data_IF_668409023522
#
_entry.id   IF_668409023522
#
_cell.length_a   1.000
_cell.length_b   1.000
_cell.length_c   1.000
_cell.angle_alpha   90.00
_cell.angle_beta   90.00
_cell.angle_gamma   90.00
#
_symmetry.space_group_name_H-M   'P 1'
#
loop_
_entity.id
_entity.type
_entity.pdbx_description
1 polymer ?
#
# COMPACT_ATOMS: atom_id res chain seq x y z
N UNK A 1 -18.87 -6.04 -28.81
CA UNK A 1 -18.97 -6.15 -27.45
C UNK A 1 -17.63 -6.43 -26.66
N UNK A 2 -16.93 -4.80 -27.14
CA UNK A 2 -15.77 -4.45 -26.53
C UNK A 2 -15.67 -3.45 -26.18
N UNK A 3 -16.27 -2.93 -25.01
CA UNK A 3 -16.01 -1.58 -24.50
C UNK A 3 -16.37 -1.02 -22.89
N UNK A 4 -16.01 -2.44 -22.26
CA UNK A 4 -16.55 -1.86 -20.34
C UNK A 4 -15.05 -2.52 -19.72
N UNK A 5 -13.93 -2.92 -20.26
CA UNK A 5 -12.50 -2.66 -19.59
C UNK A 5 -11.58 -1.48 -19.44
N UNK A 6 -12.12 -0.15 -19.99
CA UNK A 6 -11.34 0.84 -20.12
C UNK A 6 -11.59 1.93 -18.90
N UNK A 7 -12.95 1.94 -18.15
CA UNK A 7 -13.63 2.65 -17.34
C UNK A 7 -13.59 2.35 -15.92
N UNK A 8 -12.88 2.06 -15.33
CA UNK A 8 -12.76 1.65 -14.22
C UNK A 8 -11.30 2.02 -12.96
N UNK A 9 -10.59 2.42 -13.61
CA UNK A 9 -9.74 3.34 -13.48
C UNK A 9 -9.28 5.15 -12.85
N UNK A 10 -10.94 5.08 -13.46
CA UNK A 10 -11.20 6.77 -12.95
C UNK A 10 -12.38 6.90 -11.94
N UNK A 11 -12.25 6.27 -10.32
CA UNK A 11 -12.76 7.25 -9.63
C UNK A 11 -12.57 8.65 -9.14
N UNK A 12 -13.68 9.29 -9.10
CA UNK A 12 -13.42 10.79 -8.99
C UNK A 12 -12.59 11.36 -7.62
N UNK A 13 -11.91 11.61 -7.43
CA UNK A 13 -11.16 12.08 -6.45
C UNK A 13 -12.29 12.98 -5.44
N UNK A 14 -12.59 12.84 -4.29
CA UNK A 14 -13.38 13.42 -3.29
C UNK A 14 -12.10 14.31 -2.38
N UNK A 15 -12.56 15.78 -2.61
CA UNK A 15 -11.75 16.35 -2.08
C UNK A 15 -11.02 16.68 -0.62
N UNK A 16 -10.08 17.33 -0.08
CA UNK A 16 -9.59 17.05 1.53
C UNK A 16 -10.48 17.70 2.24
N UNK A 17 -11.26 17.71 3.01
CA UNK A 17 -12.41 17.94 4.09
C UNK A 17 -12.93 17.01 5.08
N UNK A 18 -12.88 16.30 5.97
CA UNK A 18 -13.47 15.92 6.77
C UNK A 18 -13.61 14.35 6.55
N UNK A 19 -13.02 13.64 6.57
CA UNK A 19 -13.21 11.97 6.90
C UNK A 19 -12.69 11.03 6.30
N UNK A 20 -11.68 10.22 6.35
CA UNK A 20 -10.99 8.99 6.54
C UNK A 20 -12.55 8.06 7.01
N UNK A 21 -12.91 8.71 8.51
CA UNK A 21 -13.87 7.81 8.51
C UNK A 21 -15.01 7.51 7.22
N UNK A 22 -15.43 8.81 7.00
CA UNK A 22 -16.80 8.63 6.38
C UNK A 22 -16.54 8.25 4.83
N UNK A 23 -15.08 8.05 4.48
CA UNK A 23 -14.45 7.36 3.05
C UNK A 23 -14.39 5.98 3.24
N UNK A 24 -13.90 5.35 4.33
CA UNK A 24 -14.10 4.48 5.15
C UNK A 24 -15.20 3.63 5.11
N UNK A 25 -16.14 4.12 5.76
CA UNK A 25 -18.12 3.81 6.06
C UNK A 25 -18.50 3.87 4.18
N UNK A 26 -18.22 4.71 3.71
CA UNK A 26 -18.83 4.56 1.87
C UNK A 26 -18.56 3.49 1.56
N UNK A 27 -16.88 3.42 1.58
CA UNK A 27 -16.29 1.84 0.75
C UNK A 27 -17.07 0.43 1.13
N UNK A 28 -16.94 0.33 2.94
CA UNK A 28 -17.80 -0.84 3.73
C UNK A 28 -19.09 -0.54 2.50
N UNK A 29 -20.52 0.32 2.58
CA UNK A 29 -21.65 0.33 2.23
C UNK A 29 -21.70 -0.17 0.96
N UNK A 30 -20.39 0.19 -0.49
CA UNK A 30 -20.48 0.10 -1.24
C UNK A 30 -19.98 -1.34 -1.71
N UNK A 31 -19.18 -1.71 -1.14
CA UNK A 31 -18.51 -3.27 -1.15
C UNK A 31 -19.21 -4.46 -0.80
N UNK A 32 -20.01 -4.16 0.18
CA UNK A 32 -20.49 -5.51 0.97
C UNK A 32 -21.58 -5.98 -0.02
N UNK A 33 -22.65 -4.99 -0.74
CA UNK A 33 -23.70 -5.88 -1.23
C UNK A 33 -23.16 -6.25 -2.70
N UNK A 34 -22.32 -6.24 -2.93
CA UNK A 34 -21.17 -6.47 -4.10
C UNK A 34 -20.55 -7.82 -3.90
N UNK A 35 -19.95 -8.16 -2.75
CA UNK A 35 -19.38 -9.04 -1.74
C UNK A 35 -19.87 -10.41 -1.60
N UNK A 36 -21.58 -9.81 -1.28
CA UNK A 36 -23.23 -11.17 -1.02
C UNK A 36 -22.87 -11.25 -2.28
N UNK A 37 -23.50 -10.77 -3.34
CA UNK A 37 -23.73 -10.73 -4.12
C UNK A 37 -22.66 -12.31 -5.24
N UNK A 38 -21.75 -11.89 -5.09
CA UNK A 38 -20.41 -12.77 -5.74
C UNK A 38 -19.86 -11.88 -7.25
N UNK A 39 -20.98 -10.35 -6.75
CA UNK A 39 -20.52 -9.21 -7.78
C UNK A 39 -19.25 -8.38 -7.56
N UNK A 40 -18.37 -8.97 -6.57
CA UNK A 40 -16.61 -8.34 -6.05
C UNK A 40 -15.98 -8.47 -7.12
N UNK A 41 -15.00 -7.44 -7.11
CA UNK A 41 -13.71 -8.04 -8.84
C UNK A 41 -12.96 -8.95 -7.69
N UNK A 42 -12.52 -9.41 -9.26
CA UNK A 42 -11.22 -10.42 -8.50
C UNK A 42 -9.63 -10.30 -9.37
N UNK A 43 -9.12 -10.07 -8.54
CA UNK A 43 -7.64 -9.58 -9.11
C UNK A 43 -6.86 -10.90 -10.01
N UNK A 44 -6.35 -10.14 -10.88
CA UNK A 44 -5.66 -11.04 -11.77
C UNK A 44 -3.76 -11.27 -10.68
N UNK A 45 -2.86 -11.71 -11.88
CA UNK A 45 -1.49 -11.89 -11.56
C UNK A 45 -1.07 -10.63 -12.61
N UNK A 46 -0.14 -10.01 -12.04
CA UNK A 46 0.57 -9.14 -12.64
C UNK A 46 0.80 -9.20 -14.18
N UNK A 47 0.38 -8.66 -15.14
CA UNK A 47 1.16 -8.83 -16.49
C UNK A 47 1.54 -6.88 -17.29
N UNK A 48 2.57 -7.20 -18.00
CA UNK A 48 3.28 -6.14 -18.50
C UNK A 48 1.89 -4.85 -18.87
N UNK A 49 2.55 -3.24 -18.33
CA UNK A 49 0.89 -2.70 -18.41
C UNK A 49 0.06 -2.18 -17.73
N UNK A 50 -0.17 -3.08 -16.63
CA UNK A 50 -0.87 -3.69 -16.42
C UNK A 50 -1.18 -3.38 -14.70
N UNK A 51 -2.44 -3.52 -13.99
CA UNK A 51 -1.94 -3.41 -12.42
C UNK A 51 -0.88 -3.61 -11.57
N UNK A 52 -0.77 -3.73 -10.74
CA UNK A 52 0.31 -3.79 -9.53
C UNK A 52 1.37 -2.62 -9.89
N UNK A 53 1.15 -1.69 -10.18
CA UNK A 53 2.01 -0.11 -10.35
C UNK A 53 3.51 -0.18 -9.81
N UNK A 54 4.35 0.18 -10.04
CA UNK A 54 5.49 0.62 -9.63
C UNK A 54 5.48 1.86 -8.47
N UNK A 55 5.65 1.75 -7.09
CA UNK A 55 5.15 2.63 -6.34
C UNK A 55 5.92 2.58 -5.16
N UNK A 56 5.94 4.25 -4.78
CA UNK A 56 6.72 4.65 -3.16
C UNK A 56 6.00 4.09 -2.26
N UNK A 57 6.14 3.71 -1.41
CA UNK A 57 5.25 2.74 -0.07
C UNK A 57 6.23 2.93 1.05
N UNK A 58 5.30 3.49 2.19
CA UNK A 58 5.81 2.85 3.35
C UNK A 58 5.57 1.80 3.98
N UNK A 59 6.72 0.84 4.74
CA UNK A 59 6.52 -0.84 5.25
C UNK A 59 6.45 -0.27 7.14
N UNK A 60 5.39 -1.08 7.76
CA UNK A 60 5.17 -0.70 8.86
C UNK A 60 6.16 -1.22 9.87
N UNK A 61 6.69 -1.07 10.89
CA UNK A 61 7.58 -1.28 11.83
C UNK A 61 6.93 -3.03 12.16
N UNK A 62 8.00 -3.88 12.15
CA UNK A 62 8.05 -5.59 11.97
C UNK A 62 6.97 -5.88 13.53
N UNK A 63 6.75 -5.37 14.73
CA UNK A 63 5.14 -5.68 15.27
C UNK A 63 3.94 -5.28 14.61
N UNK A 64 3.88 -4.30 14.38
CA UNK A 64 2.79 -3.98 13.64
C UNK A 64 2.21 -4.57 12.21
N UNK A 65 3.63 -5.26 10.99
CA UNK A 65 3.80 -5.95 10.23
C UNK A 65 2.87 -7.13 10.74
N UNK A 66 3.44 -7.90 11.90
CA UNK A 66 2.77 -9.10 12.38
C UNK A 66 1.59 -9.21 13.03
N UNK A 67 1.11 -7.60 13.36
CA UNK A 67 -0.53 -7.94 13.71
C UNK A 67 -1.31 -7.92 12.48
N UNK A 68 -0.96 -7.18 11.65
CA UNK A 68 -1.51 -6.84 10.54
C UNK A 68 -1.53 -8.37 9.91
N UNK A 69 -0.64 -9.69 9.73
CA UNK A 69 -0.32 -10.46 9.14
C UNK A 69 -1.37 -11.78 9.88
N UNK A 70 -1.44 -11.28 11.23
CA UNK A 70 -2.87 -11.67 11.82
C UNK A 70 -3.77 -11.63 11.27
N UNK A 71 -4.10 -10.25 11.50
CA UNK A 71 -5.78 -10.00 11.06
C UNK A 71 -6.08 -10.65 9.41
N UNK A 72 -5.32 -10.50 8.40
CA UNK A 72 -5.01 -11.26 6.94
C UNK A 72 -5.46 -13.13 7.30
N UNK A 73 -4.45 -13.34 8.10
CA UNK A 73 -4.88 -14.83 8.25
C UNK A 73 -6.63 -14.73 9.07
N UNK A 74 -6.79 -14.46 9.89
CA UNK A 74 -8.12 -14.27 10.13
C UNK A 74 -9.50 -14.01 9.09
N UNK A 75 -9.02 -12.94 8.32
CA UNK A 75 -9.72 -13.06 6.81
C UNK A 75 -9.91 -14.30 5.81
N UNK A 76 -8.57 -14.63 5.81
CA UNK A 76 -8.56 -15.77 4.86
C UNK A 76 -9.86 -16.99 5.71
N UNK A 77 -9.81 -17.33 6.52
CA UNK A 77 -10.48 -17.75 7.24
C UNK A 77 -12.29 -18.29 6.67
N UNK A 78 -12.21 -16.92 6.16
CA UNK A 78 -13.50 -16.27 5.76
C UNK A 78 -13.65 -16.45 4.47
N UNK A 79 -12.40 -15.51 3.63
CA UNK A 79 -12.77 -15.61 1.94
C UNK A 79 -12.29 -17.09 1.76
N UNK A 80 -11.44 -17.86 2.40
CA UNK A 80 -11.21 -18.74 1.68
C UNK A 80 -9.93 -18.43 0.78
N UNK A 81 -9.40 -19.68 0.42
CA UNK A 81 -7.86 -19.47 -0.41
C UNK A 81 -8.17 -19.24 -1.22
N UNK A 82 -6.75 -18.92 -2.23
CA UNK A 82 -6.75 -18.36 -3.35
C UNK A 82 -6.87 -17.30 -3.82
N UNK A 83 -6.46 -16.46 -2.84
CA UNK A 83 -6.72 -15.12 -2.72
C UNK A 83 -5.20 -14.50 -2.56
N UNK A 84 -4.96 -13.07 -3.02
CA UNK A 84 -3.90 -12.50 -2.85
C UNK A 84 -3.73 -11.73 -1.38
N UNK A 85 -2.58 -12.69 -0.83
CA UNK A 85 -2.23 -12.28 0.41
C UNK A 85 -0.93 -10.96 0.15
N UNK A 86 -1.65 -10.33 0.73
CA UNK A 86 -0.94 -8.78 0.78
C UNK A 86 -0.65 -8.35 1.97
N UNK A 87 -1.18 -8.88 3.37
CA UNK A 87 -1.14 -8.05 4.73
C UNK A 87 -0.01 -9.02 5.00
N UNK A 88 1.05 -10.33 4.84
CA UNK A 88 2.13 -10.98 5.15
C UNK A 88 3.28 -9.96 5.93
N UNK A 89 3.79 -10.23 6.91
CA UNK A 89 4.66 -9.36 7.14
C UNK A 89 5.52 -8.73 6.02
N UNK A 90 5.57 -9.25 5.25
CA UNK A 90 6.77 -9.29 4.09
C UNK A 90 6.66 -8.30 2.67
N UNK A 91 5.21 -8.34 2.78
CA UNK A 91 4.39 -7.36 1.98
C UNK A 91 3.49 -6.97 1.94
N UNK A 92 3.01 -6.46 3.88
CA UNK A 92 2.09 -5.40 3.92
C UNK A 92 2.69 -3.62 3.76
N UNK A 93 1.95 -3.08 3.17
CA UNK A 93 2.34 -1.63 3.19
C UNK A 93 1.48 -0.42 2.43
N UNK A 94 1.70 0.81 3.28
CA UNK A 94 0.82 1.83 2.98
C UNK A 94 1.69 2.48 1.36
N UNK A 95 0.66 2.56 0.51
CA UNK A 95 0.97 3.18 -0.70
C UNK A 95 1.13 4.84 -0.44
N UNK A 96 2.01 5.41 -1.01
CA UNK A 96 2.54 7.18 -0.50
C UNK A 96 2.44 7.43 -2.33
N UNK A 97 2.74 6.78 -2.94
CA UNK A 97 2.73 7.60 -4.74
C UNK A 97 2.95 6.39 -5.56
N UNK A 98 1.64 6.14 -6.42
CA UNK A 98 1.87 5.04 -7.65
C UNK A 98 2.58 6.12 -8.80
N UNK A 99 3.89 5.57 -9.63
CA UNK A 99 4.45 6.35 -10.45
C UNK A 99 4.41 5.70 -12.18
N UNK A 100 4.14 4.41 -12.27
CA UNK A 100 3.73 3.46 -13.63
C UNK A 100 3.13 2.46 -13.23
N UNK A 101 2.70 2.20 -14.69
CA UNK A 101 1.83 0.55 -14.74
C UNK A 101 2.79 -0.56 -14.10
N UNK A 102 2.65 -1.10 -14.21
CA UNK A 102 3.40 -2.65 -13.61
C UNK A 102 4.46 -2.85 -14.70
N UNK A 103 5.33 -2.64 -14.42
CA UNK A 103 6.85 -3.76 -14.96
C UNK A 103 7.09 -4.64 -14.68
N UNK A 104 7.54 -5.70 -15.38
CA UNK A 104 7.95 -7.18 -15.35
C UNK A 104 9.50 -6.88 -15.19
N UNK A 105 10.28 -5.79 -16.06
CA UNK A 105 11.71 -5.63 -15.86
C UNK A 105 12.21 -4.47 -15.29
N UNK A 106 11.70 -3.67 -14.81
CA UNK A 106 12.03 -2.52 -13.82
C UNK A 106 13.52 -2.83 -12.88
N UNK A 107 14.48 -2.11 -12.85
CA UNK A 107 15.82 -2.52 -12.36
C UNK A 107 16.24 -1.52 -11.86
N UNK A 108 17.20 -1.38 -11.31
CA UNK A 108 17.87 -0.43 -10.33
C UNK A 108 18.89 0.59 -11.49
N UNK A 109 19.04 0.14 -12.40
CA UNK A 109 19.67 0.64 -13.89
C UNK A 109 19.15 0.93 -14.61
N UNK A 110 17.87 1.09 -14.78
CA UNK A 110 16.74 1.68 -15.13
C UNK A 110 16.61 3.25 -15.40
N UNK A 111 16.60 4.38 -15.55
CA UNK A 111 17.37 5.40 -15.76
C UNK A 111 15.73 6.23 -15.29
N UNK A 112 14.31 5.60 -15.34
CA UNK A 112 13.29 6.25 -14.71
C UNK A 112 13.18 5.94 -13.51
N UNK A 113 13.59 4.34 -12.79
CA UNK A 113 13.73 4.06 -11.47
C UNK A 113 14.83 4.93 -10.63
N UNK A 114 15.76 5.31 -11.18
CA UNK A 114 16.76 6.11 -10.72
C UNK A 114 16.30 7.61 -10.53
N UNK A 115 15.79 8.31 -11.30
CA UNK A 115 15.18 9.48 -10.99
C UNK A 115 14.24 9.20 -10.20
N UNK A 116 13.17 8.36 -9.92
CA UNK A 116 12.13 8.38 -8.95
C UNK A 116 12.97 7.74 -7.57
N UNK A 117 14.23 6.97 -7.57
CA UNK A 117 14.57 7.27 -5.95
C UNK A 117 15.31 7.99 -6.02
N UNK A 118 15.88 9.40 -7.03
CA UNK A 118 16.63 10.37 -6.35
C UNK A 118 15.35 11.44 -5.69
N UNK A 119 14.10 11.22 -6.75
CA UNK A 119 13.16 12.27 -6.22
C UNK A 119 12.60 11.72 -4.85
N UNK A 120 12.11 10.44 -4.84
CA UNK A 120 11.88 9.98 -3.37
C UNK A 120 13.58 10.32 -1.95
N UNK A 121 14.38 10.22 -2.41
CA UNK A 121 15.67 10.57 -1.35
C UNK A 121 15.66 11.73 -0.97
N UNK A 122 15.80 13.20 -1.89
CA UNK A 122 14.95 14.85 -1.84
C UNK A 122 13.40 14.74 -0.83
N UNK A 123 13.06 14.09 -1.02
CA UNK A 123 11.41 14.33 -0.42
C UNK A 123 11.73 13.46 1.14
N UNK A 124 12.20 12.42 1.03
CA UNK A 124 12.06 11.68 2.84
C UNK A 124 12.78 12.56 3.34
N UNK A 125 14.50 13.49 2.87
CA UNK A 125 15.16 14.15 4.03
C UNK A 125 14.85 14.88 4.86
N UNK A 126 13.14 15.39 4.49
CA UNK A 126 12.64 17.04 4.79
C UNK A 126 11.59 16.09 5.86
N UNK A 127 11.62 14.60 5.91
CA UNK A 127 10.54 14.35 6.82
C UNK A 127 10.78 13.60 8.11
N UNK A 128 10.48 13.42 9.23
CA UNK A 128 10.63 12.35 10.67
C UNK A 128 9.96 10.93 9.98
N UNK A 129 9.77 10.43 10.79
CA UNK A 129 9.29 8.90 10.96
C UNK A 129 8.12 9.39 11.14
N UNK A 130 6.72 8.42 10.07
CA UNK A 130 5.62 8.63 10.07
C UNK A 130 4.64 7.61 10.89
N UNK A 131 4.24 7.92 12.04
CA UNK A 131 3.22 7.48 12.57
C UNK A 131 1.86 7.29 12.02
N UNK A 132 0.75 6.25 11.82
CA UNK A 132 -0.21 5.84 11.66
C UNK A 132 -0.95 5.09 12.43
N UNK A 133 -2.12 5.34 13.40
CA UNK A 133 -2.99 4.91 13.98
C UNK A 133 -4.03 3.95 13.36
N UNK A 134 -3.67 2.34 13.16
CA UNK A 134 -4.70 1.49 12.27
C UNK A 134 -6.17 1.63 13.22
N UNK A 135 -7.04 1.98 12.73
CA UNK A 135 -8.06 1.89 13.71
C UNK A 135 -9.57 1.50 12.81
N UNK A 136 -9.59 -0.09 12.20
CA UNK A 136 -10.39 -0.37 11.80
C UNK A 136 -9.97 -1.29 10.09
N UNK A 137 -11.05 -2.15 9.92
CA UNK A 137 -11.13 -2.68 8.99
C UNK A 137 -12.22 -2.16 7.88
N UNK A 138 -12.00 -2.41 6.65
CA UNK A 138 -13.41 -1.97 5.60
C UNK A 138 -13.13 -2.95 4.16
N UNK A 139 -14.16 -2.69 3.30
CA UNK A 139 -14.36 -3.55 2.50
C UNK A 139 -14.36 -2.74 1.24
N UNK A 140 -13.39 -2.80 0.34
CA UNK A 140 -13.81 -2.30 -1.02
C UNK A 140 -14.15 -4.01 -1.84
N UNK A 141 -14.50 -3.24 -3.39
CA UNK A 141 -15.39 -4.39 -4.30
C UNK A 141 -14.05 -5.60 -4.67
N UNK A 142 -12.97 -4.81 -4.38
CA UNK A 142 -11.30 -5.94 -4.56
C UNK A 142 -10.43 -6.51 -3.54
N UNK A 143 -10.81 -5.87 -2.14
CA UNK A 143 -10.34 -6.26 -1.03
C UNK A 143 -11.05 -5.84 0.30
N UNK A 144 -10.14 -6.53 1.53
CA UNK A 144 -9.82 -6.50 2.75
C UNK A 144 -8.49 -5.33 3.30
N UNK A 145 -9.46 -4.13 3.22
CA UNK A 145 -8.14 -3.45 3.76
C UNK A 145 -8.13 -3.07 5.30
N UNK A 146 -7.18 -2.60 5.71
CA UNK A 146 -6.83 -1.73 7.22
C UNK A 146 -6.77 -0.42 7.11
N UNK A 147 -8.15 0.27 7.96
CA UNK A 147 -7.98 1.67 7.59
C UNK A 147 -6.72 2.32 8.70
N UNK A 148 -6.23 3.55 8.23
CA UNK A 148 -5.11 4.36 9.18
C UNK A 148 -5.21 5.45 9.01
N UNK A 149 -5.22 6.40 10.27
CA UNK A 149 -5.63 7.64 10.25
C UNK A 149 -3.65 8.38 10.99
N UNK A 150 -3.16 9.59 9.97
CA UNK A 150 -1.89 10.12 11.13
C UNK A 150 -2.11 10.97 12.04
N UNK A 151 -0.78 10.52 12.78
CA UNK A 151 -0.77 10.49 13.85
C UNK A 151 -0.35 12.28 13.90
N UNK A 152 0.22 13.08 12.93
CA UNK A 152 0.63 14.16 12.63
C UNK A 152 1.05 14.40 10.97
N UNK A 153 1.44 15.66 10.56
CA UNK A 153 1.39 15.88 9.14
C UNK A 153 2.21 15.64 8.51
N UNK A 154 3.42 14.07 9.02
CA UNK A 154 5.10 14.06 8.37
C UNK A 154 4.31 12.99 7.00
N UNK A 155 2.98 12.31 7.54
CA UNK A 155 2.73 11.44 6.15
C UNK A 155 2.13 12.36 4.84
N UNK A 156 1.74 13.24 4.85
CA UNK A 156 0.93 14.29 4.26
C UNK A 156 2.06 14.90 3.76
N UNK A 157 2.95 15.67 4.30
CA UNK A 157 4.11 16.22 3.69
C UNK A 157 4.82 15.48 3.34
N UNK A 158 5.06 14.26 3.73
CA UNK A 158 5.60 13.18 2.23
C UNK A 158 5.08 12.99 1.18
N UNK A 159 4.24 13.15 0.61
CA UNK A 159 3.26 13.20 -0.30
C UNK A 159 3.49 14.36 -0.66
N UNK A 160 3.24 15.55 -0.56
CA UNK A 160 3.45 17.05 -1.07
C UNK A 160 4.38 17.21 -1.53
N UNK A 161 5.51 16.81 -0.55
CA UNK A 161 7.16 16.75 -1.53
C UNK A 161 7.79 15.83 -2.42
N UNK A 162 6.76 14.44 -2.38
CA UNK A 162 7.44 13.36 -3.49
C UNK A 162 6.31 14.31 -4.57
N UNK A 163 5.14 14.70 -4.41
CA UNK A 163 4.74 15.70 -5.65
C UNK A 163 5.49 16.88 -6.41
N UNK A 164 6.01 16.96 -5.80
CA UNK A 164 6.96 18.72 -6.05
C UNK A 164 8.02 17.98 -6.80
N UNK A 165 8.47 16.89 -5.75
CA UNK A 165 9.94 16.19 -6.44
C UNK A 165 10.06 15.36 -8.06
N UNK A 166 9.18 15.06 -7.89
CA UNK A 166 8.34 13.93 -8.99
C UNK A 166 8.44 14.58 -10.58
N UNK A 167 8.24 15.80 -10.12
CA UNK A 167 7.19 16.69 -11.26
C UNK A 167 6.56 16.06 -12.29
N UNK A 168 7.10 16.09 -13.89
CA UNK A 168 6.77 15.47 -15.35
C UNK A 168 6.46 13.62 -14.64
N UNK A 169 7.54 12.89 -14.00
CA UNK A 169 7.81 11.82 -13.48
C UNK A 169 6.39 11.28 -12.36
N UNK A 170 5.92 12.19 -12.01
CA UNK A 170 4.42 12.17 -11.00
C UNK A 170 3.51 12.09 -12.15
N UNK A 171 3.08 12.07 -13.27
CA UNK A 171 1.80 12.23 -14.26
C UNK A 171 1.11 11.07 -13.91
N UNK A 172 1.22 9.91 -13.52
CA UNK A 172 -0.04 8.72 -12.77
C UNK A 172 -0.73 9.51 -11.51
N UNK A 173 -0.34 10.48 -11.11
CA UNK A 173 -1.35 10.71 -9.69
C UNK A 173 -1.00 12.45 -10.50
N UNK A 174 -0.83 13.13 -11.29
CA UNK A 174 -0.68 14.76 -10.98
C UNK A 174 -2.07 15.54 -10.65
N UNK A 175 -3.33 15.01 -11.03
CA UNK A 175 -4.53 15.49 -10.57
C UNK A 175 -5.04 14.40 -9.40
N UNK A 176 -4.65 13.59 -8.48
CA UNK A 176 -4.94 12.86 -7.43
C UNK A 176 -3.80 13.33 -6.73
N UNK A 177 -4.51 13.48 -5.56
CA UNK A 177 -3.94 13.69 -4.14
C UNK A 177 -4.99 12.47 -2.81
N UNK A 178 -4.24 11.38 -2.45
CA UNK A 178 -4.53 10.43 -1.41
C UNK A 178 -5.06 11.32 -0.65
N UNK A 179 -6.12 10.68 0.02
CA UNK A 179 -7.09 11.29 1.40
C UNK A 179 -7.40 10.40 2.27
N UNK A 180 -6.73 9.25 2.18
CA UNK A 180 -7.15 8.26 3.16
C UNK A 180 -5.86 7.59 3.28
N UNK A 181 -5.57 7.15 4.25
CA UNK A 181 -4.44 6.13 4.61
C UNK A 181 -4.99 4.86 4.67
N UNK A 182 -4.37 3.56 4.23
CA UNK A 182 -4.76 2.08 4.33
C UNK A 182 -3.53 1.22 3.41
N UNK A 183 -3.84 0.16 4.27
CA UNK A 183 -2.60 -1.16 3.44
C UNK A 183 -3.77 -2.45 3.21
N UNK A 184 -4.07 -2.60 2.27
CA UNK A 184 -4.89 -3.76 1.87
C UNK A 184 -3.74 -5.17 2.31
N UNK A 185 -4.72 -5.70 2.92
CA UNK A 185 -4.44 -7.32 3.62
C UNK A 185 -4.88 -8.26 2.93
N UNK A 186 -6.22 -8.25 2.17
CA UNK A 186 -5.75 -9.05 1.08
C UNK A 186 -7.15 -8.99 0.09
N UNK A 187 -6.34 -9.22 -1.51
CA UNK A 187 -7.17 -8.72 -2.67
C UNK A 187 -8.11 -9.89 -3.23
N UNK A 188 -9.19 -9.90 -3.20
CA UNK A 188 -10.06 -10.72 -3.74
C UNK A 188 -9.20 -11.62 -5.07
N UNK A 189 -9.32 -12.70 -5.75
CA UNK A 189 -8.91 -13.46 -6.70
C UNK A 189 -9.85 -14.29 -7.36
N UNK A 190 -10.71 -15.21 -6.41
CA UNK A 190 -11.90 -15.85 -6.47
C UNK A 190 -12.73 -15.57 -5.83
N UNK A 191 -13.90 -16.98 -5.94
CA UNK A 191 -15.23 -16.62 -5.17
C UNK A 191 -14.85 -16.47 -3.90
N UNK A 192 -15.26 -16.01 -3.32
CA UNK A 192 -15.26 -15.57 -1.81
C UNK A 192 -15.95 -16.82 -0.71
N UNK A 193 -15.38 -17.68 -0.04
CA UNK A 193 -15.86 -18.73 0.45
C UNK A 193 -17.45 -18.46 1.27
N UNK A 194 -17.03 -17.82 2.10
CA UNK A 194 -18.15 -17.46 3.33
C UNK A 194 -18.51 -16.03 3.20
N UNK A 195 -19.26 -15.40 2.06
CA UNK A 195 -19.66 -13.82 1.97
C UNK A 195 -20.27 -13.25 3.15
N UNK A 196 -21.05 -13.73 3.55
CA UNK A 196 -21.87 -12.99 4.83
C UNK A 196 -20.94 -12.70 5.97
N UNK A 197 -20.59 -14.01 6.43
CA UNK A 197 -19.42 -14.12 7.86
C UNK A 197 -18.67 -13.16 7.49
N UNK A 198 -18.03 -13.28 6.52
CA UNK A 198 -17.11 -11.88 5.99
C UNK A 198 -17.54 -10.64 5.88
N UNK A 199 -18.64 -10.28 5.09
CA UNK A 199 -18.72 -8.81 5.59
C UNK A 199 -19.51 -8.72 7.09
N UNK A 200 -19.73 -9.71 8.08
CA UNK A 200 -20.45 -9.45 8.95
C UNK A 200 -18.70 -9.35 9.87
N UNK A 201 -17.73 -10.21 9.67
CA UNK A 201 -16.68 -9.78 10.62
C UNK A 201 -15.92 -8.93 10.10
N UNK A 202 -16.41 -8.03 9.40
CA UNK A 202 -15.65 -6.58 8.88
C UNK A 202 -16.37 -5.44 9.24
N UNK A 203 -18.30 -6.16 9.67
CA UNK A 203 -18.73 -4.67 10.34
C UNK A 203 -18.44 -5.12 11.36
N UNK A 204 -18.38 -5.82 12.29
CA UNK A 204 -17.88 -6.04 13.97
C UNK A 204 -16.77 -5.45 14.08
N UNK A 205 -15.44 -5.00 13.22
CA UNK A 205 -14.32 -4.65 13.39
C UNK A 205 -13.77 -3.11 12.53
N UNK A 206 -15.05 -2.46 11.92
CA UNK A 206 -14.84 -1.01 11.45
C UNK A 206 -13.77 0.08 12.54
N UNK A 207 -14.03 -0.27 13.53
CA UNK A 207 -13.37 0.92 14.89
C UNK A 207 -12.23 -0.45 15.74
N UNK A 208 -11.70 -1.30 15.36
CA UNK A 208 -11.06 -1.87 16.28
C UNK A 208 -9.82 -0.98 16.22
N UNK A 209 -9.18 -0.75 17.61
CA UNK A 209 -7.72 -0.90 17.82
C UNK A 209 -6.93 -1.65 17.52
N UNK A 210 -6.51 -1.36 16.23
CA UNK A 210 -4.81 -2.52 16.15
C UNK A 210 -3.64 -1.88 16.29
N UNK A 211 -3.39 -0.13 16.91
CA UNK A 211 -2.49 0.36 17.85
C UNK A 211 -1.35 0.61 16.94
N UNK A 212 -0.96 1.72 16.98
CA UNK A 212 0.06 2.33 15.89
C UNK A 212 0.90 1.86 15.42
N UNK A 213 1.43 2.01 14.07
CA UNK A 213 2.56 1.50 13.29
C UNK A 213 3.38 2.95 12.82
N UNK A 214 4.65 2.49 13.22
CA UNK A 214 6.06 3.87 12.84
C UNK A 214 6.56 2.79 11.42
N UNK A 215 6.89 4.20 10.82
CA UNK A 215 7.62 3.65 9.81
C UNK A 215 8.46 4.86 9.24
N UNK A 216 10.06 4.68 8.93
CA UNK A 216 11.04 5.12 9.42
C UNK A 216 11.39 5.32 7.90
N UNK A 217 11.28 4.67 7.22
CA UNK A 217 11.97 3.79 5.53
C UNK A 217 11.03 3.59 4.39
N UNK A 218 11.01 4.81 3.61
CA UNK A 218 10.44 4.58 2.24
C UNK A 218 11.01 3.70 1.63
N UNK A 219 10.48 2.99 0.78
CA UNK A 219 10.43 2.23 -0.57
C UNK A 219 10.10 2.06 -1.96
N UNK A 220 10.88 1.97 -2.89
CA UNK A 220 10.37 2.37 -4.34
C UNK A 220 10.46 0.65 -4.55
N UNK A 221 9.56 0.25 -4.80
CA UNK A 221 9.15 -1.25 -5.12
C UNK A 221 8.06 -1.15 -6.80
N UNK A 222 8.52 -2.33 -6.98
CA UNK A 222 7.76 -3.28 -8.16
C UNK A 222 7.00 -4.30 -7.48
N UNK A 223 6.19 -4.97 -7.48
CA UNK A 223 5.24 -6.40 -7.22
C UNK A 223 5.76 -7.35 -7.93
N UNK A 224 6.24 -9.11 -7.52
CA UNK A 224 5.77 -10.03 -8.18
C UNK A 224 5.21 -10.60 -7.21
N UNK A 225 4.76 -11.53 -8.45
CA UNK A 225 3.27 -12.14 -7.88
C UNK A 225 4.47 -13.86 -7.78
N UNK A 226 3.89 -14.30 -7.15
CA UNK A 226 4.40 -15.58 -6.61
C UNK A 226 3.00 -16.53 -6.13
N UNK A 227 3.06 -17.81 -6.81
CA UNK A 227 1.85 -18.99 -6.54
C UNK A 227 2.63 -20.13 -6.13
N UNK A 228 2.23 -20.88 -4.97
CA UNK A 228 3.45 -21.75 -4.49
C UNK A 228 2.09 -22.50 -2.90
N UNK A 229 2.76 -23.03 -2.13
CA UNK A 229 2.44 -24.09 -0.99
C UNK A 229 1.71 -22.81 -0.03
N UNK A 230 2.61 -21.97 -0.30
CA UNK A 230 2.14 -20.44 0.99
C UNK A 230 1.05 -19.51 0.26
N UNK A 231 0.59 -20.33 -0.84
CA UNK A 231 -0.48 -19.61 -1.37
C UNK A 231 -0.29 -18.42 -2.07
N UNK A 232 -1.06 -17.63 -3.03
CA UNK A 232 -0.95 -16.37 -4.22
C UNK A 232 0.13 -15.06 -3.05
N UNK A 233 1.27 -14.52 -3.63
CA UNK A 233 1.42 -13.47 -2.82
C UNK A 233 2.10 -12.46 -4.12
N UNK A 234 1.90 -11.28 -3.25
CA UNK A 234 2.36 -10.38 -4.11
C UNK A 234 3.32 -9.68 -3.23
N UNK A 235 4.58 -9.87 -4.01
CA UNK A 235 5.84 -9.43 -2.78
C UNK A 235 6.42 -7.93 -3.66
N UNK A 236 6.88 -7.06 -2.59
CA UNK A 236 7.44 -6.04 -3.09
C UNK A 236 8.94 -6.38 -3.51
N UNK A 237 9.90 -6.53 -4.36
CA UNK A 237 10.80 -6.38 -4.61
C UNK A 237 11.32 -4.79 -5.05
N UNK A 238 12.11 -4.32 -4.33
CA UNK A 238 12.35 -3.32 -3.57
C UNK A 238 13.69 -2.59 -4.17
N UNK A 239 13.54 -1.95 -5.43
CA UNK A 239 14.44 -1.06 -6.28
C UNK A 239 15.26 0.07 -5.29
N UNK A 240 14.89 0.69 -4.59
CA UNK A 240 15.60 1.27 -3.83
C UNK A 240 14.79 1.91 -2.03
N UNK A 241 15.65 1.88 -1.23
CA UNK A 241 15.32 2.13 0.07
C UNK A 241 15.83 3.33 0.54
N UNK A 242 15.07 4.35 1.41
CA UNK A 242 15.60 5.70 1.75
C UNK A 242 14.97 6.02 2.78
N UNK A 243 16.11 5.80 4.12
CA UNK A 243 15.32 6.71 5.77
C UNK A 243 14.98 7.85 5.47
N UNK A 244 13.67 8.41 6.50
CA UNK A 244 12.97 10.07 6.51
C UNK A 244 14.21 10.21 7.44
N UNK A 245 14.09 11.39 7.12
CA UNK A 245 14.85 12.34 8.45
C UNK A 245 16.39 12.54 8.50
N UNK A 246 17.43 11.36 7.51
CA UNK A 246 18.68 11.37 7.52
C UNK A 246 19.39 12.37 6.70
N UNK A 247 19.15 13.71 7.62
CA UNK A 247 20.27 14.66 7.41
C UNK A 247 21.44 14.29 7.08
N UNK A 248 22.30 13.86 5.83
CA UNK A 248 22.99 13.20 5.62
C UNK A 248 24.53 13.63 6.62
N UNK A 249 24.27 12.58 7.53
CA UNK A 249 25.58 12.36 8.25
C UNK A 249 26.72 11.30 7.43
N UNK A 250 27.85 11.84 6.73
CA UNK A 250 28.25 11.21 6.33
C UNK A 250 29.43 11.06 7.61
N UNK A 251 29.22 9.95 8.37
CA UNK A 251 30.75 9.46 9.13
C UNK A 251 31.78 9.31 8.66
N UNK A 252 33.02 10.52 8.96
CA UNK A 252 34.21 10.04 8.12
C UNK A 252 34.61 8.92 9.45
N UNK A 253 35.57 7.83 8.35
CA UNK A 253 35.59 6.33 8.56
C UNK A 253 36.58 6.96 9.66
N UNK A 254 36.12 6.14 10.65
CA UNK A 254 37.65 5.73 11.91
C UNK A 254 38.28 4.77 11.39
N UNK A 255 39.47 5.34 11.09
CA UNK A 255 40.99 4.71 10.66
C UNK A 255 41.08 4.17 11.88
N UNK A 256 41.02 2.54 12.41
CA UNK A 256 41.42 1.87 13.16
C UNK A 256 43.33 2.06 12.86
N UNK A 257 43.73 2.36 13.83
CA UNK A 257 45.02 2.42 13.91
C UNK A 257 45.73 1.24 14.66
N UNK A 258 46.33 0.42 14.42
CA UNK A 258 46.38 -0.49 15.28
C UNK A 258 47.64 -0.18 15.78
N UNK A 259 48.22 -0.40 17.06
CA UNK A 259 49.53 -0.20 18.15
C UNK A 259 50.09 -1.38 18.09
N UNK A 260 51.46 -1.53 17.38
CA UNK A 260 52.43 -2.51 18.13
C UNK A 260 52.59 -3.17 19.01
#
# INVERSE_FOLDING_TARGET
MTKLAGQLDQRPYVGPGAGGAETFDRLFAEAAPLVRQGLHQRETPPVEGGRWPVSIVLRPDHPSAKRLERVMTEVESYAGSGHFRTGIAGSVHFTVRVLERYRETAGEQDEAVRRYAEAMRRAARNVESIGLDLVGLTLTPGSVMVCAHPVDENGNSLMDLLKDELKDDGWREAGFRRDIWYANILHFATDIAQPEELITWVAQRREIDLGRAMMDTAELVRFRYEDGPSGRLMRPEVLASIRTGSSGQSHPGQSAADPL
#
